data_IF_134296760615
#
_entry.id   IF_134296760615
#
_cell.length_a   1.000
_cell.length_b   1.000
_cell.length_c   1.000
_cell.angle_alpha   90.00
_cell.angle_beta   90.00
_cell.angle_gamma   90.00
#
_symmetry.space_group_name_H-M   'P 1'
#
loop_
_entity.id
_entity.type
_entity.pdbx_description
1 polymer ?
#
# COMPACT_ATOMS: atom_id res chain seq x y z
N UNK A 1 28.92 -16.07 -17.17
CA UNK A 1 28.19 -15.44 -18.02
C UNK A 1 26.64 -15.95 -18.24
N UNK A 2 26.39 -17.76 -18.04
CA UNK A 2 25.07 -18.16 -17.71
C UNK A 2 24.36 -17.65 -16.22
N UNK A 3 25.44 -17.41 -15.31
CA UNK A 3 25.02 -17.08 -13.87
C UNK A 3 25.36 -15.06 -14.18
N UNK A 4 25.31 -14.32 -15.46
CA UNK A 4 25.45 -12.98 -15.70
C UNK A 4 23.69 -12.70 -15.96
N UNK A 5 23.96 -13.59 -17.07
CA UNK A 5 21.95 -13.62 -17.67
C UNK A 5 21.06 -14.04 -16.61
N UNK A 6 21.21 -15.12 -15.91
CA UNK A 6 20.35 -15.11 -14.67
C UNK A 6 20.49 -14.72 -13.56
N UNK A 7 21.51 -14.14 -13.32
CA UNK A 7 21.56 -12.86 -11.99
C UNK A 7 20.66 -11.20 -12.86
N UNK A 8 20.97 -11.29 -13.98
CA UNK A 8 20.09 -9.90 -14.52
C UNK A 8 18.56 -10.32 -14.26
N UNK A 9 18.96 -11.38 -14.94
CA UNK A 9 17.14 -11.91 -15.18
C UNK A 9 16.42 -12.06 -13.83
N UNK A 10 17.06 -12.75 -12.61
CA UNK A 10 16.36 -12.66 -11.13
C UNK A 10 16.32 -11.22 -10.48
N UNK A 11 17.67 -10.32 -11.18
CA UNK A 11 17.24 -9.20 -10.11
C UNK A 11 15.87 -8.09 -11.42
N UNK A 12 15.79 -8.54 -12.09
CA UNK A 12 14.94 -7.92 -13.49
C UNK A 12 13.45 -8.97 -13.21
N UNK A 13 13.27 -9.78 -12.11
CA UNK A 13 12.71 -10.42 -11.69
C UNK A 13 11.38 -9.84 -10.68
N UNK A 14 12.37 -9.35 -10.00
CA UNK A 14 11.31 -8.77 -8.99
C UNK A 14 10.85 -7.16 -9.48
N UNK A 15 11.78 -6.59 -10.58
CA UNK A 15 11.19 -5.03 -11.03
C UNK A 15 9.77 -5.80 -12.12
N UNK A 16 9.71 -7.00 -12.66
CA UNK A 16 8.74 -7.48 -13.27
C UNK A 16 7.70 -7.83 -12.56
N UNK A 17 7.52 -8.19 -11.47
CA UNK A 17 6.65 -8.75 -10.96
C UNK A 17 5.91 -7.28 -9.81
N UNK A 18 6.50 -6.62 -9.98
CA UNK A 18 6.13 -5.28 -9.52
C UNK A 18 5.21 -4.76 -9.78
N UNK A 19 6.03 -4.53 -11.67
CA UNK A 19 5.27 -4.14 -12.54
C UNK A 19 3.62 -4.60 -12.88
N UNK A 20 3.79 -6.44 -13.26
CA UNK A 20 2.36 -6.78 -13.21
C UNK A 20 1.75 -6.32 -12.19
N UNK A 21 1.87 -6.57 -10.85
CA UNK A 21 1.11 -6.11 -9.90
C UNK A 21 0.58 -4.51 -9.86
N UNK A 22 1.27 -3.76 -10.33
CA UNK A 22 1.00 -2.14 -10.97
C UNK A 22 -0.05 -2.44 -11.82
N UNK A 23 -1.75 -2.94 -12.07
CA UNK A 23 -2.88 -2.71 -12.96
C UNK A 23 -2.91 -1.27 -12.87
N UNK A 24 -2.31 -0.93 -14.48
CA UNK A 24 -3.31 0.12 -15.02
C UNK A 24 -2.44 1.85 -15.48
N UNK A 25 -2.70 1.78 -13.59
CA UNK A 25 -2.23 3.52 -13.32
C UNK A 25 -0.76 4.10 -13.75
N UNK A 26 0.51 2.95 -14.35
CA UNK A 26 1.29 3.47 -13.97
C UNK A 26 1.99 3.36 -15.64
N UNK A 27 0.97 2.33 -16.52
CA UNK A 27 1.50 1.68 -17.64
C UNK A 27 1.28 2.65 -19.06
N UNK A 28 2.38 3.42 -19.20
CA UNK A 28 3.19 4.44 -20.43
C UNK A 28 3.36 3.09 -21.39
N UNK A 29 3.30 3.63 -22.48
CA UNK A 29 3.37 2.64 -23.62
C UNK A 29 5.33 2.01 -24.00
N UNK A 30 6.03 2.66 -23.50
CA UNK A 30 6.97 2.65 -23.54
C UNK A 30 7.43 1.60 -22.08
N UNK A 31 6.80 1.38 -21.09
CA UNK A 31 7.04 0.00 -19.94
C UNK A 31 6.31 -1.54 -20.96
N UNK A 32 5.23 -0.80 -21.78
CA UNK A 32 4.58 -2.07 -22.33
C UNK A 32 5.85 -2.78 -23.91
N UNK A 33 6.57 -1.80 -24.31
CA UNK A 33 7.49 -2.43 -25.43
C UNK A 33 8.62 -3.47 -24.67
N UNK A 34 8.82 -2.88 -23.47
CA UNK A 34 9.97 -3.15 -22.43
C UNK A 34 9.69 -4.28 -22.32
N UNK A 35 8.43 -4.44 -21.55
CA UNK A 35 7.96 -5.74 -21.02
C UNK A 35 7.45 -6.91 -22.37
N UNK A 36 7.38 -6.40 -23.14
CA UNK A 36 7.21 -7.54 -24.58
C UNK A 36 8.34 -7.72 -24.51
N UNK A 37 9.73 -7.01 -24.40
CA UNK A 37 10.65 -7.63 -25.27
C UNK A 37 11.22 -8.11 -24.27
N UNK A 38 11.16 -8.06 -23.13
CA UNK A 38 12.33 -9.49 -22.04
C UNK A 38 11.23 -10.64 -22.13
N UNK A 39 9.96 -10.43 -22.36
CA UNK A 39 8.93 -11.93 -22.37
C UNK A 39 9.84 -12.18 -23.91
N UNK A 40 9.61 -12.26 -24.46
CA UNK A 40 10.27 -12.55 -26.25
C UNK A 40 11.90 -13.35 -25.83
N UNK A 41 13.00 -12.46 -25.07
CA UNK A 41 13.82 -12.87 -24.53
C UNK A 41 13.99 -14.34 -23.82
N UNK A 42 13.13 -13.83 -23.28
CA UNK A 42 13.09 -15.10 -21.89
C UNK A 42 12.16 -16.28 -22.49
N UNK A 43 11.41 -16.09 -23.80
CA UNK A 43 11.24 -17.20 -24.51
C UNK A 43 11.53 -17.93 -25.32
N UNK A 44 12.72 -16.95 -25.75
CA UNK A 44 13.79 -17.84 -26.52
C UNK A 44 15.11 -18.50 -25.65
N UNK A 45 15.41 -17.93 -25.00
CA UNK A 45 16.10 -18.80 -23.89
C UNK A 45 15.64 -19.91 -23.00
N UNK A 46 13.89 -19.84 -23.34
CA UNK A 46 13.33 -20.95 -22.66
C UNK A 46 13.26 -22.24 -23.78
N UNK A 47 13.50 -21.48 -24.50
CA UNK A 47 13.54 -22.70 -26.44
C UNK A 47 14.70 -23.30 -26.34
N UNK A 48 15.51 -22.74 -26.02
CA UNK A 48 17.10 -23.23 -26.44
C UNK A 48 18.02 -22.83 -24.82
N UNK A 49 17.92 -24.06 -24.59
CA UNK A 49 19.01 -24.03 -23.21
C UNK A 49 20.21 -24.00 -23.35
N UNK A 50 21.07 -23.90 -24.58
CA UNK A 50 22.45 -23.55 -24.93
C UNK A 50 22.59 -22.16 -25.03
N UNK A 51 24.03 -22.10 -24.09
CA UNK A 51 24.34 -20.68 -23.27
C UNK A 51 25.08 -19.66 -24.54
N UNK A 52 25.52 -20.93 -25.45
CA UNK A 52 26.24 -20.43 -26.75
C UNK A 52 25.80 -20.03 -27.48
N UNK A 53 24.81 -20.54 -28.23
CA UNK A 53 23.39 -20.55 -29.14
C UNK A 53 23.15 -19.03 -29.48
N UNK A 54 22.24 -18.85 -27.51
CA UNK A 54 21.41 -17.52 -26.97
C UNK A 54 22.21 -16.40 -27.35
N UNK A 55 23.48 -16.59 -26.77
CA UNK A 55 24.92 -15.41 -27.11
C UNK A 55 25.08 -14.74 -28.23
N UNK A 56 25.20 -16.24 -29.18
CA UNK A 56 25.29 -15.95 -30.69
C UNK A 56 24.05 -15.74 -31.33
N UNK A 57 23.13 -15.42 -30.88
CA UNK A 57 21.95 -14.29 -31.72
C UNK A 57 22.24 -13.53 -31.72
N UNK A 58 22.24 -13.00 -33.69
CA UNK A 58 22.27 -11.69 -33.93
C UNK A 58 21.49 -10.60 -33.37
N UNK A 59 22.41 -9.54 -33.28
CA UNK A 59 22.11 -8.17 -31.92
C UNK A 59 21.98 -8.65 -30.67
N UNK A 60 22.39 -10.13 -30.23
CA UNK A 60 22.03 -10.27 -29.05
C UNK A 60 22.19 -9.02 -28.01
N UNK A 61 24.09 -8.78 -27.67
CA UNK A 61 24.81 -7.76 -26.56
C UNK A 61 23.92 -6.65 -26.65
N UNK A 62 23.64 -5.83 -28.07
CA UNK A 62 23.17 -4.61 -28.05
C UNK A 62 21.49 -4.54 -27.96
N UNK A 63 20.69 -5.85 -27.71
CA UNK A 63 19.52 -5.90 -27.43
C UNK A 63 19.46 -5.74 -25.91
N UNK A 64 20.18 -6.71 -25.51
CA UNK A 64 20.56 -6.60 -24.02
C UNK A 64 21.21 -5.38 -23.07
N UNK A 65 21.85 -4.80 -23.66
CA UNK A 65 21.74 -3.40 -23.17
C UNK A 65 20.97 -1.95 -23.37
N UNK A 66 20.44 -2.00 -24.58
CA UNK A 66 19.17 -1.49 -24.56
C UNK A 66 18.00 -2.05 -23.25
N UNK A 67 17.68 -3.01 -23.10
CA UNK A 67 17.06 -4.03 -22.02
C UNK A 67 17.32 -3.24 -20.55
N UNK A 68 18.95 -3.20 -20.46
CA UNK A 68 19.27 -2.96 -19.02
C UNK A 68 19.14 -1.50 -19.01
N UNK A 69 19.49 -0.05 -19.60
CA UNK A 69 19.38 0.69 -19.51
C UNK A 69 17.68 1.39 -19.54
N UNK A 70 16.76 0.53 -20.38
CA UNK A 70 15.38 0.79 -20.28
C UNK A 70 14.57 0.19 -18.98
N UNK A 71 15.66 -0.89 -18.63
CA UNK A 71 14.96 -1.01 -17.47
C UNK A 71 15.39 -0.30 -15.59
N UNK A 72 16.29 0.78 -16.09
CA UNK A 72 17.29 0.96 -15.10
C UNK A 72 16.38 2.12 -15.29
N UNK A 73 15.66 3.00 -15.98
CA UNK A 73 14.74 3.73 -16.28
C UNK A 73 13.50 3.48 -15.46
N UNK A 74 13.19 2.42 -16.09
CA UNK A 74 11.66 2.12 -15.00
C UNK A 74 11.75 1.94 -13.67
N UNK A 75 13.08 1.61 -13.35
CA UNK A 75 13.47 1.15 -12.07
C UNK A 75 13.22 2.32 -11.40
N UNK A 76 14.25 3.68 -12.02
CA UNK A 76 13.89 5.11 -11.15
C UNK A 76 13.14 5.71 -11.17
N UNK A 77 12.28 5.49 -12.36
CA UNK A 77 10.56 5.90 -12.77
C UNK A 77 9.74 5.65 -11.06
N UNK A 78 9.91 3.75 -11.06
CA UNK A 78 8.37 3.36 -10.08
C UNK A 78 9.29 4.24 -8.50
N UNK A 79 10.41 4.07 -8.56
CA UNK A 79 11.08 4.40 -6.93
C UNK A 79 10.29 5.95 -6.38
N UNK A 80 10.64 7.13 -7.71
CA UNK A 80 10.32 8.17 -7.87
C UNK A 80 8.72 8.45 -7.67
N UNK A 81 7.92 7.45 -8.44
CA UNK A 81 5.92 7.51 -7.79
C UNK A 81 6.06 6.89 -6.51
N UNK A 82 6.66 5.75 -6.41
CA UNK A 82 6.51 5.25 -4.64
C UNK A 82 6.93 6.41 -3.54
N UNK A 83 8.03 7.22 -4.11
CA UNK A 83 8.08 8.05 -2.81
C UNK A 83 6.96 9.14 -2.82
N UNK A 84 6.76 9.48 -4.26
CA UNK A 84 5.41 10.78 -4.24
C UNK A 84 4.31 10.34 -3.32
N UNK A 85 3.91 8.64 -3.31
CA UNK A 85 2.62 8.39 -2.63
C UNK A 85 3.18 8.28 -1.12
N UNK A 86 4.46 7.77 -0.80
CA UNK A 86 5.00 8.09 0.75
C UNK A 86 5.03 9.69 1.15
N UNK A 87 5.26 10.59 0.46
CA UNK A 87 5.43 11.98 0.44
C UNK A 87 4.04 12.29 0.98
N UNK A 88 2.68 11.98 0.07
CA UNK A 88 0.85 12.30 0.50
C UNK A 88 1.07 11.45 1.46
N UNK A 89 1.23 10.46 2.06
CA UNK A 89 0.50 9.43 3.23
C UNK A 89 1.87 9.09 3.68
N UNK A 90 2.46 9.56 4.80
CA UNK A 90 3.76 9.61 5.50
C UNK A 90 3.79 7.82 6.20
N UNK A 91 2.42 7.09 6.24
CA UNK A 91 2.45 6.13 6.92
C UNK A 91 3.02 4.41 5.84
N UNK A 92 3.00 4.98 4.78
CA UNK A 92 3.32 4.11 3.52
C UNK A 92 5.04 4.07 4.09
N UNK A 93 5.93 4.80 4.56
CA UNK A 93 6.88 4.52 4.76
C UNK A 93 7.41 3.38 5.67
N UNK A 94 6.23 2.82 6.61
CA UNK A 94 6.66 1.70 7.59
C UNK A 94 5.99 0.28 6.67
N UNK A 95 5.49 0.48 5.36
CA UNK A 95 5.12 -0.58 4.40
C UNK A 95 6.62 -1.19 3.21
N UNK A 96 6.97 -2.15 3.30
CA UNK A 96 7.59 -2.33 1.92
C UNK A 96 7.35 -1.81 0.18
N UNK A 97 7.83 -1.40 -0.03
CA UNK A 97 7.41 -1.43 -1.88
C UNK A 97 6.75 -2.24 -2.30
N UNK A 98 6.96 -3.60 -2.13
CA UNK A 98 5.61 -4.30 -2.53
C UNK A 98 4.36 -4.50 -1.96
N UNK A 99 4.22 -4.52 -0.98
CA UNK A 99 2.68 -4.12 -0.14
C UNK A 99 2.81 -2.96 -0.39
N UNK A 100 3.00 -1.58 -0.56
CA UNK A 100 2.94 -0.63 -0.91
C UNK A 100 2.22 -0.99 -2.31
N UNK A 101 3.04 -1.08 -3.42
CA UNK A 101 2.51 -2.00 -4.68
C UNK A 101 1.13 -2.28 -4.86
N UNK A 102 0.91 -3.54 -3.79
CA UNK A 102 -0.23 -4.39 -3.18
C UNK A 102 -1.23 -3.59 -3.38
N UNK A 103 -1.67 -2.50 -2.35
CA UNK A 103 -2.31 -1.45 -2.30
C UNK A 103 -2.77 -0.60 -3.19
N UNK A 104 -1.36 -0.27 -3.68
CA UNK A 104 -2.09 0.71 -5.19
C UNK A 104 -2.39 0.13 -6.48
N UNK A 105 -2.32 -1.25 -6.33
CA UNK A 105 -2.89 -1.64 -7.81
C UNK A 105 -4.08 -2.58 -7.98
N UNK A 106 -4.38 -2.71 -6.16
CA UNK A 106 -6.25 -2.96 -5.83
C UNK A 106 -6.90 -1.65 -6.13
N UNK A 107 -8.50 -1.79 -6.57
CA UNK A 107 -9.41 -1.03 -6.14
C UNK A 107 -10.05 -1.34 -4.99
N UNK A 108 -10.26 -2.51 -4.30
CA UNK A 108 -10.59 -2.53 -3.04
C UNK A 108 -9.64 -1.91 -1.62
N UNK A 109 -10.75 -1.41 -1.11
CA UNK A 109 -10.42 -0.34 0.37
C UNK A 109 -9.86 -1.46 0.97
N UNK A 110 -10.21 -2.63 1.22
CA UNK A 110 -10.11 -4.05 2.11
C UNK A 110 -8.67 -4.43 1.67
N UNK A 111 -8.08 -3.93 0.62
CA UNK A 111 -6.67 -4.33 0.73
C UNK A 111 -6.22 -3.26 2.10
N UNK A 112 -5.67 -2.46 2.44
CA UNK A 112 -4.95 -2.02 3.19
C UNK A 112 -5.05 -2.32 4.43
N UNK A 113 -6.14 -3.35 5.06
CA UNK A 113 -6.79 -4.04 6.07
C UNK A 113 -5.29 -4.93 6.65
N UNK A 114 -5.11 -5.83 5.91
CA UNK A 114 -3.53 -6.22 6.27
C UNK A 114 -2.37 -5.66 6.52
N UNK A 115 -2.33 -4.45 6.17
CA UNK A 115 -1.49 -3.89 6.68
C UNK A 115 -1.62 -2.60 7.63
N UNK A 116 -2.59 -2.38 7.98
CA UNK A 116 -3.12 -1.45 9.34
C UNK A 116 -2.14 -1.45 10.56
N UNK A 117 -1.80 -2.63 11.04
CA UNK A 117 -1.28 -3.11 12.06
C UNK A 117 0.62 -2.59 12.26
N UNK A 118 0.61 -2.49 10.91
CA UNK A 118 2.23 -1.80 10.49
C UNK A 118 2.27 -0.45 10.41
N UNK A 119 1.36 0.16 9.80
CA UNK A 119 0.93 1.65 9.25
C UNK A 119 0.65 2.30 10.66
N UNK A 120 -0.23 2.03 12.00
CA UNK A 120 -0.65 2.57 12.72
C UNK A 120 -0.28 1.21 14.06
N UNK A 121 0.43 2.20 15.08
CA UNK A 121 0.25 1.58 16.26
C UNK A 121 -0.83 1.36 17.19
N UNK A 122 -1.09 0.42 17.63
CA UNK A 122 -2.04 -0.42 18.45
C UNK A 122 -3.82 -0.42 17.45
N UNK A 123 -4.00 -0.30 15.83
CA UNK A 123 -4.76 -0.51 15.31
C UNK A 123 -4.31 -1.67 14.85
N UNK A 124 -5.74 -2.53 14.89
CA UNK A 124 -5.62 -3.72 13.73
C UNK A 124 -6.62 -3.75 12.33
N UNK A 125 -7.50 -2.98 12.68
CA UNK A 125 -8.20 -2.74 11.52
C UNK A 125 -9.34 -1.44 11.43
N UNK A 126 -9.83 -1.18 10.07
CA UNK A 126 -10.91 -0.45 10.30
C UNK A 126 -12.01 -1.26 10.04
N UNK A 127 -13.49 -0.56 10.52
CA UNK A 127 -14.17 -0.97 10.10
C UNK A 127 -14.80 -0.42 8.77
N UNK A 128 -15.23 -1.06 7.79
CA UNK A 128 -15.25 -0.86 6.52
C UNK A 128 -17.19 -1.33 6.28
N UNK A 129 -17.87 0.10 6.06
CA UNK A 129 -19.11 -0.59 5.63
C UNK A 129 -19.47 0.16 3.82
N UNK A 130 -20.60 -0.81 3.52
CA UNK A 130 -20.68 -0.70 2.18
C UNK A 130 -22.31 0.21 2.17
N UNK A 131 -22.08 1.61 1.74
CA UNK A 131 -23.34 2.47 1.96
C UNK A 131 -24.16 1.90 0.56
N UNK A 132 -25.55 2.39 0.66
CA UNK A 132 -26.70 1.93 -0.18
C UNK A 132 -26.28 2.47 -1.95
N UNK A 133 -24.95 3.08 -1.83
CA UNK A 133 -24.45 3.57 -3.20
C UNK A 133 -23.42 2.81 -3.75
N UNK A 134 -23.32 1.93 -2.91
CA UNK A 134 -22.08 0.62 -2.65
C UNK A 134 -20.59 1.41 -2.65
N UNK A 135 -20.77 2.22 -2.44
CA UNK A 135 -19.00 2.99 -1.66
C UNK A 135 -18.97 2.46 -0.16
N UNK A 136 -17.30 2.34 -0.37
CA UNK A 136 -17.18 1.89 0.93
C UNK A 136 -16.99 3.14 1.65
N UNK A 137 -17.41 3.22 3.11
CA UNK A 137 -16.80 3.99 4.25
C UNK A 137 -16.46 3.55 5.50
N UNK A 138 -15.51 3.87 6.24
CA UNK A 138 -14.68 4.27 7.14
C UNK A 138 -15.35 4.42 8.41
N UNK A 139 -16.05 3.62 9.51
CA UNK A 139 -17.27 4.19 10.20
C UNK A 139 -16.59 3.97 11.85
N UNK A 140 -15.50 2.86 11.95
CA UNK A 140 -14.92 2.71 13.19
C UNK A 140 -13.13 2.74 12.97
N UNK A 141 -12.55 2.45 14.09
CA UNK A 141 -11.31 1.53 14.11
C UNK A 141 -11.29 0.30 15.02
N UNK A 142 -10.63 -0.33 14.73
CA UNK A 142 -10.69 -1.37 15.91
C UNK A 142 -9.23 -1.30 16.22
N UNK A 143 -9.09 -1.41 17.65
CA UNK A 143 -7.36 -2.24 18.07
C UNK A 143 -7.39 -3.43 18.16
N UNK A 144 -5.78 -3.46 18.63
CA UNK A 144 -5.59 -5.10 18.36
C UNK A 144 -6.20 -5.76 19.10
N UNK A 145 -6.30 -5.30 20.59
CA UNK A 145 -7.10 -5.34 21.61
C UNK A 145 -8.66 -5.54 21.43
N UNK A 146 -8.79 -6.02 20.23
CA UNK A 146 -10.18 -5.68 20.17
C UNK A 146 -11.67 -4.59 20.48
N UNK A 147 -10.91 -3.16 20.73
CA UNK A 147 -11.12 -2.32 21.56
C UNK A 147 -12.20 -1.44 20.07
N UNK A 148 -13.41 -0.98 20.24
CA UNK A 148 -13.79 -0.54 18.83
C UNK A 148 -14.26 1.22 19.19
N UNK A 149 -13.33 2.12 18.59
CA UNK A 149 -13.70 3.19 18.30
C UNK A 149 -14.39 3.98 17.33
N UNK A 150 -15.47 3.99 17.20
CA UNK A 150 -16.90 4.51 16.54
C UNK A 150 -16.00 6.51 15.49
N UNK A 151 -15.86 6.62 14.57
CA UNK A 151 -15.98 7.89 13.97
C UNK A 151 -16.94 8.52 14.36
N UNK A 152 -16.74 9.64 14.34
CA UNK A 152 -18.17 10.86 14.74
C UNK A 152 -18.61 11.24 13.26
N UNK A 153 -17.57 11.25 12.11
CA UNK A 153 -18.25 11.18 10.79
C UNK A 153 -17.50 9.85 9.98
N UNK A 154 -18.08 9.11 9.13
CA UNK A 154 -17.93 8.11 8.26
C UNK A 154 -17.27 8.60 7.02
N UNK A 155 -15.78 8.07 7.02
CA UNK A 155 -15.00 8.17 5.90
C UNK A 155 -15.01 8.01 4.75
N UNK A 156 -15.55 8.06 3.54
CA UNK A 156 -15.37 7.95 2.32
C UNK A 156 -13.97 7.34 1.76
N UNK A 157 -14.49 5.98 1.95
CA UNK A 157 -12.56 5.50 1.13
C UNK A 157 -12.97 4.98 -0.71
N UNK A 158 -13.16 6.50 -0.94
CA UNK A 158 -13.10 6.66 -2.63
C UNK A 158 -12.12 7.74 -3.38
N UNK A 159 -11.55 7.36 -4.58
CA UNK A 159 -10.73 7.72 -5.09
C UNK A 159 -9.28 6.91 -4.78
N UNK A 160 -8.53 7.86 -4.60
CA UNK A 160 -6.53 7.56 -4.40
C UNK A 160 -6.68 7.13 -2.97
N UNK A 161 -6.22 6.19 -2.64
CA UNK A 161 -5.66 4.95 -1.24
C UNK A 161 -5.24 6.34 -0.52
N UNK A 162 -3.97 6.72 -0.80
CA UNK A 162 -3.38 8.17 -0.26
C UNK A 162 -4.39 9.47 0.78
N UNK A 163 -5.22 9.36 -0.24
CA UNK A 163 -6.38 10.88 0.06
C UNK A 163 -7.44 10.27 0.99
N UNK A 164 -8.00 9.40 0.70
CA UNK A 164 -8.91 8.81 2.01
C UNK A 164 -8.48 8.60 3.41
N UNK A 165 -6.79 7.62 3.17
CA UNK A 165 -6.42 7.50 4.11
C UNK A 165 -6.10 8.46 4.97
N UNK A 166 -5.38 9.59 4.74
CA UNK A 166 -5.21 11.18 4.96
C UNK A 166 -6.83 11.44 5.96
N UNK A 167 -7.69 11.26 4.96
CA UNK A 167 -8.76 11.96 5.51
C UNK A 167 -9.21 10.44 6.71
N UNK A 168 -9.27 9.63 6.65
CA UNK A 168 -8.87 8.44 7.93
C UNK A 168 -8.40 9.44 8.98
N UNK A 169 -7.05 9.14 8.79
CA UNK A 169 -6.11 10.03 9.96
C UNK A 169 -6.31 10.75 10.78
N UNK A 170 -6.93 12.10 10.05
CA UNK A 170 -7.58 13.27 10.44
C UNK A 170 -9.35 12.69 10.99
N UNK A 171 -9.61 12.06 10.69
CA UNK A 171 -10.77 11.88 11.43
C UNK A 171 -10.62 10.59 12.81
N UNK A 172 -9.59 10.17 13.08
CA UNK A 172 -8.66 9.44 14.40
C UNK A 172 -8.89 10.30 14.65
N UNK A 173 -7.70 11.14 14.47
CA UNK A 173 -7.43 12.08 15.50
C UNK A 173 -8.26 13.49 15.67
N UNK A 174 -9.44 13.44 15.19
CA UNK A 174 -10.83 14.96 15.26
C UNK A 174 -11.52 13.61 16.61
N UNK A 175 -11.80 12.57 15.87
CA UNK A 175 -12.72 12.18 16.72
C UNK A 175 -12.18 11.89 18.38
N UNK A 176 -11.14 11.39 18.19
CA UNK A 176 -9.98 10.71 20.08
C UNK A 176 -10.06 12.55 20.49
N UNK A 177 -9.67 13.42 19.69
CA UNK A 177 -9.61 14.42 20.86
C UNK A 177 -10.73 15.21 21.29
N UNK A 178 -11.99 14.72 20.14
CA UNK A 178 -13.29 15.15 21.31
C UNK A 178 -13.93 14.31 22.22
N UNK A 179 -13.36 13.14 22.32
CA UNK A 179 -13.93 12.10 23.02
C UNK A 179 -13.31 12.21 24.61
N UNK A 180 -11.95 12.58 24.25
CA UNK A 180 -10.76 13.06 25.21
C UNK A 180 -11.44 14.29 26.18
N UNK A 181 -11.86 15.23 25.72
CA UNK A 181 -12.26 16.65 25.69
C UNK A 181 -13.70 15.92 27.11
N UNK A 182 -14.66 15.56 25.93
CA UNK A 182 -15.96 15.41 26.28
C UNK A 182 -15.52 14.47 28.12
N UNK A 183 -14.78 13.13 28.13
CA UNK A 183 -14.28 12.40 28.98
C UNK A 183 -13.84 13.43 30.75
N UNK A 184 -12.98 14.40 29.98
CA UNK A 184 -12.34 15.47 31.11
C UNK A 184 -13.63 16.08 31.55
N UNK A 185 -14.50 16.74 30.89
CA UNK A 185 -15.89 17.84 31.40
C UNK A 185 -16.58 16.90 32.01
N UNK A 186 -16.77 15.68 31.71
CA UNK A 186 -17.46 14.54 32.35
C UNK A 186 -17.36 14.64 33.68
N UNK A 187 -15.96 13.91 33.84
CA UNK A 187 -15.51 13.62 34.87
C UNK A 187 -15.54 14.49 36.09
N UNK A 188 -16.05 15.59 36.09
CA UNK A 188 -16.42 16.62 37.10
C UNK A 188 -17.71 16.59 37.62
N UNK A 189 -18.25 16.30 36.03
CA UNK A 189 -19.98 16.27 36.20
C UNK A 189 -20.54 14.92 36.80
N UNK A 190 -20.06 13.95 36.37
CA UNK A 190 -20.93 12.41 35.83
C UNK A 190 -20.66 11.64 37.27
N UNK A 191 -21.47 11.99 38.58
CA UNK A 191 -21.42 11.27 39.79
C UNK A 191 -20.47 10.00 40.20
N UNK A 192 -20.62 8.99 40.29
CA UNK A 192 -19.72 7.49 40.84
C UNK A 192 -18.62 7.54 39.16
N UNK A 193 -17.55 7.30 39.70
CA UNK A 193 -16.47 6.92 38.74
C UNK A 193 -16.51 5.84 37.89
N UNK A 194 -17.14 5.12 38.61
CA UNK A 194 -18.06 3.78 37.49
C UNK A 194 -19.17 3.90 36.65
N UNK A 195 -19.79 4.93 36.69
CA UNK A 195 -20.80 5.39 35.45
C UNK A 195 -20.06 6.45 34.46
N UNK A 196 -18.92 6.93 34.76
CA UNK A 196 -17.66 7.80 33.87
C UNK A 196 -17.22 6.60 32.98
N UNK A 197 -16.50 5.46 34.01
CA UNK A 197 -16.03 4.55 33.21
C UNK A 197 -16.46 4.01 32.08
N UNK A 198 -17.93 3.17 32.14
CA UNK A 198 -18.94 2.58 31.20
C UNK A 198 -19.66 3.47 30.42
N UNK A 199 -20.08 4.57 30.77
CA UNK A 199 -20.50 5.00 29.55
C UNK A 199 -18.99 6.09 28.63
N UNK A 200 -18.60 6.41 28.89
CA UNK A 200 -17.12 6.35 28.22
C UNK A 200 -16.34 6.36 27.60
N UNK A 201 -16.72 4.50 27.78
CA UNK A 201 -16.08 3.29 27.26
C UNK A 201 -14.39 3.49 27.18
N UNK A 202 -14.02 3.65 28.63
CA UNK A 202 -12.23 3.94 28.30
C UNK A 202 -11.19 2.99 27.54
N UNK A 203 -11.86 1.78 26.69
CA UNK A 203 -11.24 1.04 25.99
C UNK A 203 -10.95 1.84 24.38
N UNK A 204 -12.05 3.42 24.20
CA UNK A 204 -11.29 3.45 23.20
C UNK A 204 -9.71 4.71 23.55
N UNK A 205 -9.49 4.88 25.16
CA UNK A 205 -8.31 5.35 25.41
C UNK A 205 -7.19 5.17 25.43
N UNK A 206 -7.24 3.65 25.06
CA UNK A 206 -5.80 2.34 24.89
C UNK A 206 -5.29 2.89 23.31
N UNK A 207 -5.84 2.97 22.34
CA UNK A 207 -5.51 3.57 21.10
C UNK A 207 -4.89 4.77 21.17
N UNK A 208 -4.35 5.35 21.74
CA UNK A 208 -4.08 6.64 22.47
C UNK A 208 -2.45 7.19 22.04
N UNK A 209 -1.82 6.02 21.86
CA UNK A 209 -0.47 6.16 21.62
C UNK A 209 0.10 6.09 19.97
N UNK A 210 0.11 7.00 19.30
CA UNK A 210 0.29 7.25 18.09
C UNK A 210 0.73 8.72 17.68
#
# INVERSE_FOLDING_TARGET
>A
MKSYIESMIRGFRGVLRNFIHSNGLYYNRSHSQLIYAVRTIMAEVSKTPIVKACCHAANRLEELHELSDGLERCQKSLNDYLNTKRNAFPRFFFISDDELLSILGSSEPECVQEHMIKMFDNIASLQLVKAINQEMSATAMVSSEGEIMQFRQSVLATGRVEEWMTRVEAEMKSTNRLITKEAIYYYSSKGSRWVWLEKLSLGQVRCYRT
#
